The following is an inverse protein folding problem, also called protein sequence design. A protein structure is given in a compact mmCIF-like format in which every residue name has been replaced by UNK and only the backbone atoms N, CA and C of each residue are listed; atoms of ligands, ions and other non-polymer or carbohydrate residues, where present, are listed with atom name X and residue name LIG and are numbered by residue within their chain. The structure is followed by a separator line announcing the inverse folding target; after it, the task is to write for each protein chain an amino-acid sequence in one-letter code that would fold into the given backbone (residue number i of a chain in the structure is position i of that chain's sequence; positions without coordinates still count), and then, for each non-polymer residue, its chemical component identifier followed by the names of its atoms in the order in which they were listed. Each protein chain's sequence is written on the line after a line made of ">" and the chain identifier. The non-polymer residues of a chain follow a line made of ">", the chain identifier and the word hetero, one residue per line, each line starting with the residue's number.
data_IF_279691105557
#
_entry.id   IF_279691105557
#
_cell.length_a   1.000
_cell.length_b   1.000
_cell.length_c   1.000
_cell.angle_alpha   90.00
_cell.angle_beta   90.00
_cell.angle_gamma   90.00
#
_symmetry.space_group_name_H-M   'P 1'
#
loop_
_entity.id
_entity.type
_entity.pdbx_description
1 polymer ?
#
# COMPACT_ATOMS: atom_id res chain seq x y z
N UNK A 1 5.43 12.17 -2.20
CA UNK A 1 4.38 11.55 -3.11
C UNK A 1 2.63 11.17 -1.88
N UNK A 2 1.57 10.89 -2.10
CA UNK A 2 0.95 10.74 -1.04
C UNK A 2 0.62 9.31 -0.69
N UNK A 3 0.50 8.88 0.58
CA UNK A 3 0.28 7.46 0.64
C UNK A 3 -1.51 7.40 1.90
N UNK A 4 -1.83 6.11 1.10
CA UNK A 4 -3.26 5.90 2.68
C UNK A 4 -2.30 4.57 3.19
N UNK A 5 -2.34 4.22 4.20
CA UNK A 5 -1.47 3.11 5.17
C UNK A 5 -2.82 2.71 5.16
N UNK A 6 -3.15 1.16 5.20
CA UNK A 6 -4.05 0.33 5.84
C UNK A 6 -3.96 -0.09 6.59
N UNK A 7 -4.92 -0.83 8.05
CA UNK A 7 -5.17 -0.56 9.11
C UNK A 7 -4.20 -2.06 9.85
N UNK A 8 -4.08 -2.88 8.90
CA UNK A 8 -3.01 -3.84 8.97
C UNK A 8 -1.51 -3.75 8.67
N UNK A 9 -1.26 -2.58 8.44
CA UNK A 9 -0.22 -2.06 8.00
C UNK A 9 0.98 -1.36 9.41
N UNK A 10 2.06 -2.19 9.61
CA UNK A 10 2.34 -1.42 11.14
C UNK A 10 2.88 -0.08 10.74
N UNK A 11 2.90 0.59 12.26
CA UNK A 11 3.00 1.81 12.57
C UNK A 11 4.42 2.58 11.52
N UNK A 12 5.24 1.60 11.96
CA UNK A 12 6.72 2.02 11.27
C UNK A 12 6.86 2.58 9.87
N UNK A 13 5.76 1.97 9.33
CA UNK A 13 5.92 2.04 7.82
C UNK A 13 5.29 3.59 7.49
N UNK A 14 3.95 3.77 7.98
CA UNK A 14 3.79 5.00 7.80
C UNK A 14 5.03 6.29 8.23
N UNK A 15 6.05 6.18 9.21
CA UNK A 15 6.92 6.76 9.89
C UNK A 15 8.11 7.16 8.85
N UNK A 16 8.14 6.52 8.33
CA UNK A 16 9.55 6.10 7.48
C UNK A 16 8.97 6.84 6.06
N UNK A 17 7.60 6.79 5.69
CA UNK A 17 7.51 7.13 4.54
C UNK A 17 6.96 8.69 5.19
N UNK A 18 6.59 9.38 6.14
CA UNK A 18 6.82 10.53 6.49
C UNK A 18 8.41 11.11 6.55
N UNK A 19 9.05 10.52 7.04
CA UNK A 19 10.13 10.69 6.96
C UNK A 19 11.22 11.13 5.63
N UNK A 20 10.63 10.49 4.63
CA UNK A 20 11.02 10.80 3.29
C UNK A 20 10.15 11.92 2.29
N UNK A 21 9.75 12.37 3.36
CA UNK A 21 8.73 14.19 3.10
C UNK A 21 7.97 13.42 2.33
N UNK A 22 7.24 12.42 2.09
CA UNK A 22 5.40 11.85 1.83
C UNK A 22 4.29 12.21 2.90
N UNK A 23 3.33 12.61 2.01
CA UNK A 23 2.78 12.61 3.00
C UNK A 23 1.25 11.46 2.99
N UNK A 24 1.49 11.22 3.98
CA UNK A 24 0.29 9.70 4.93
C UNK A 24 -0.93 10.15 5.49
N UNK A 25 -1.98 9.54 4.63
CA UNK A 25 -3.26 8.72 5.47
C UNK A 25 -2.97 7.66 6.06
N UNK A 26 -3.05 7.72 7.32
CA UNK A 26 -2.35 6.55 8.53
C UNK A 26 -4.47 6.07 8.99
N UNK A 27 -5.14 5.24 9.05
CA UNK A 27 -6.35 5.12 9.06
C UNK A 27 -6.77 4.33 10.67
N UNK A 28 -5.44 3.82 11.06
CA UNK A 28 -5.49 3.26 12.40
C UNK A 28 -5.94 4.32 13.49
N UNK A 29 -6.14 3.58 14.21
CA UNK A 29 -7.08 4.51 15.64
C UNK A 29 -8.18 5.56 15.01
N UNK A 30 -8.70 5.81 13.77
CA UNK A 30 -9.32 6.86 13.52
C UNK A 30 -10.48 5.83 13.85
N UNK A 31 -11.89 6.63 12.87
CA UNK A 31 -13.38 5.91 12.88
C UNK A 31 -13.73 5.59 11.77
N UNK A 32 -12.29 5.59 10.76
CA UNK A 32 -12.42 4.61 9.94
C UNK A 32 -12.10 3.21 9.76
N UNK A 33 -11.32 2.77 11.13
CA UNK A 33 -11.31 1.09 11.24
C UNK A 33 -12.39 0.12 11.03
N UNK A 34 -12.00 -0.54 10.07
CA UNK A 34 -12.94 -1.47 10.10
C UNK A 34 -14.07 -1.48 8.94
N UNK A 35 -13.57 -0.27 8.03
CA UNK A 35 -14.85 0.23 7.21
C UNK A 35 -14.33 -0.75 6.26
N UNK A 36 -15.26 -1.47 4.99
CA UNK A 36 -15.17 -2.34 4.28
C UNK A 36 -14.31 -2.13 3.24
N UNK A 37 -13.70 -2.73 2.86
CA UNK A 37 -12.58 -3.07 1.65
C UNK A 37 -12.61 -2.17 0.06
N UNK A 38 -14.09 -1.93 -0.10
CA UNK A 38 -14.49 -0.86 -1.48
C UNK A 38 -14.68 0.17 -0.52
N UNK A 39 -14.96 0.56 0.48
CA UNK A 39 -15.07 2.08 0.64
C UNK A 39 -13.73 2.79 1.13
N UNK A 40 -13.07 1.71 1.76
CA UNK A 40 -11.67 1.85 2.28
C UNK A 40 -10.89 2.46 0.90
N UNK A 41 -10.97 1.66 0.14
CA UNK A 41 -10.28 1.97 -1.30
C UNK A 41 -10.89 2.75 -1.84
N UNK A 42 -11.98 3.10 -2.17
CA UNK A 42 -12.50 4.41 -2.71
C UNK A 42 -11.90 5.59 -2.03
N UNK A 43 -12.15 5.65 -0.81
CA UNK A 43 -11.60 6.61 0.24
C UNK A 43 -9.58 6.91 -0.35
N UNK A 44 -8.73 5.96 -0.73
CA UNK A 44 -7.66 6.30 -1.28
C UNK A 44 -7.55 6.90 -2.44
N UNK A 45 -8.55 6.64 -3.21
CA UNK A 45 -8.71 7.22 -4.47
C UNK A 45 -9.08 8.64 -4.39
N UNK A 46 -9.88 8.94 -3.72
CA UNK A 46 -10.68 10.09 -3.88
C UNK A 46 -9.37 10.94 -3.16
N UNK A 47 -8.43 10.66 -2.46
CA UNK A 47 -7.32 11.16 -2.14
C UNK A 47 -6.06 11.35 -3.11
N UNK A 48 -6.42 10.36 -3.83
CA UNK A 48 -5.61 10.52 -4.77
C UNK A 48 -3.95 9.94 -4.18
N UNK A 49 -4.04 9.03 -3.30
CA UNK A 49 -3.37 8.37 -2.36
C UNK A 49 -3.01 6.71 -2.81
N UNK A 50 -1.64 6.85 -3.58
CA UNK A 50 -1.26 5.22 -3.22
C UNK A 50 -1.62 4.50 -2.09
N UNK A 51 -2.25 3.16 -2.15
CA UNK A 51 -3.00 2.30 -1.36
C UNK A 51 -1.78 1.42 -0.82
N UNK A 52 -1.95 1.12 0.30
CA UNK A 52 -0.58 0.00 1.13
C UNK A 52 -1.42 -0.78 2.17
N UNK A 53 -1.26 -2.07 1.70
CA UNK A 53 -2.34 -3.17 2.48
C UNK A 53 -1.10 -4.23 2.64
N UNK A 54 -1.45 -5.14 3.34
CA UNK A 54 -0.46 -6.93 3.43
C UNK A 54 -1.70 -8.03 3.18
N UNK A 55 -3.19 -7.05 2.80
CA UNK A 55 -4.31 -8.06 2.20
C UNK A 55 -4.21 -8.55 0.85
N UNK A 56 -4.12 -9.93 0.71
CA UNK A 56 -4.21 -10.09 -0.93
C UNK A 56 -5.23 -9.97 -1.54
N UNK A 57 -6.35 -10.02 -1.07
CA UNK A 57 -7.44 -9.99 -1.82
C UNK A 57 -7.42 -8.60 -2.44
N UNK A 58 -7.30 -7.10 -2.31
CA UNK A 58 -6.91 -5.93 -3.04
C UNK A 58 -5.92 -6.24 -4.66
N UNK A 59 -5.08 -7.42 -4.32
CA UNK A 59 -4.28 -7.44 -5.45
C UNK A 59 -5.19 -8.23 -6.66
N UNK A 60 -6.33 -8.99 -6.30
CA UNK A 60 -7.39 -9.63 -7.12
C UNK A 60 -8.84 -8.76 -7.27
N UNK A 61 -8.90 -8.05 -6.60
CA UNK A 61 -10.55 -7.23 -6.49
C UNK A 61 -10.28 -5.87 -7.24
N UNK A 62 -9.29 -5.46 -7.24
CA UNK A 62 -8.96 -3.99 -7.59
C UNK A 62 -8.72 -3.92 -9.02
N UNK A 63 -8.28 -4.87 -9.82
CA UNK A 63 -7.85 -4.73 -11.31
C UNK A 63 -9.32 -4.84 -11.89
N UNK A 64 -10.82 -5.37 -11.16
CA UNK A 64 -11.91 -5.34 -11.91
C UNK A 64 -12.69 -4.40 -11.59
N UNK A 65 -12.28 -3.95 -10.56
CA UNK A 65 -13.60 -2.72 -9.97
C UNK A 65 -13.15 -1.66 -10.29
N UNK A 66 -11.79 -1.46 -10.53
CA UNK A 66 -11.23 0.13 -10.47
C UNK A 66 -10.19 0.08 -11.88
N UNK A 67 -10.51 0.83 -12.82
CA UNK A 67 -9.51 1.03 -14.04
C UNK A 67 -8.55 1.79 -13.97
N UNK A 68 -8.92 3.07 -13.29
CA UNK A 68 -7.84 4.09 -12.65
C UNK A 68 -7.47 3.91 -11.30
N UNK A 69 -6.47 4.25 -11.23
CA UNK A 69 -6.30 4.56 -9.29
C UNK A 69 -4.46 5.10 -9.40
N UNK A 70 -4.20 6.06 -8.08
CA UNK A 70 -3.01 6.52 -8.26
C UNK A 70 -2.09 5.07 -7.57
N UNK A 71 -2.29 3.80 -7.19
CA UNK A 71 -1.31 2.92 -7.23
C UNK A 71 -1.51 1.88 -5.89
N UNK A 72 -1.57 0.64 -6.05
CA UNK A 72 -1.61 -0.39 -5.08
C UNK A 72 -0.55 -0.63 -4.45
N UNK A 73 0.39 -1.53 -3.53
CA UNK A 73 1.30 -1.95 -2.94
C UNK A 73 0.66 -2.83 -1.80
N UNK A 74 0.67 -3.95 -2.59
CA UNK A 74 0.05 -5.03 -1.37
C UNK A 74 1.07 -5.91 -0.82
N UNK A 75 1.91 -6.05 0.54
CA UNK A 75 2.91 -7.13 0.98
C UNK A 75 2.47 -8.11 1.31
N UNK A 76 3.05 -9.27 0.95
CA UNK A 76 2.39 -10.77 1.13
C UNK A 76 3.82 -11.46 1.65
N UNK A 77 3.98 -11.41 2.98
CA UNK A 77 5.14 -12.03 3.27
C UNK A 77 4.44 -14.14 3.68
N UNK A 78 5.30 -14.41 3.44
CA UNK A 78 5.44 -16.20 4.27
C UNK A 78 5.19 -15.78 6.23
N UNK A 79 6.29 -14.70 6.56
CA UNK A 79 6.68 -14.66 8.20
C UNK A 79 6.31 -13.12 7.72
N UNK A 80 5.26 -12.44 8.01
CA UNK A 80 5.16 -11.05 8.17
C UNK A 80 5.38 -10.45 9.37
N UNK A 81 5.99 -9.68 9.46
CA UNK A 81 6.12 -8.82 10.51
C UNK A 81 6.50 -7.21 10.34
N UNK A 82 6.98 -6.83 11.64
CA UNK A 82 7.19 -5.16 11.16
C UNK A 82 8.54 -4.81 10.54
N UNK A 83 9.49 -5.13 10.93
CA UNK A 83 10.63 -5.41 10.16
C UNK A 83 10.70 -5.84 9.09
N UNK A 84 10.24 -6.59 8.41
CA UNK A 84 10.08 -7.15 7.40
C UNK A 84 9.09 -6.96 6.41
N UNK A 85 7.97 -6.21 6.67
CA UNK A 85 7.16 -5.21 5.67
C UNK A 85 7.91 -3.87 5.30
N UNK A 86 8.44 -3.21 6.52
CA UNK A 86 9.10 -1.97 6.55
C UNK A 86 10.55 -2.40 5.31
N UNK A 87 10.96 -3.27 5.46
CA UNK A 87 12.15 -3.09 4.65
C UNK A 87 11.51 -3.70 3.42
N UNK A 88 10.44 -4.23 2.36
CA UNK A 88 9.84 -4.26 1.28
C UNK A 88 9.45 -2.70 1.25
N UNK A 89 9.25 -1.97 1.99
CA UNK A 89 8.80 -0.50 1.83
C UNK A 89 9.74 0.50 1.11
N UNK A 90 11.12 -0.27 2.09
CA UNK A 90 12.48 0.30 1.97
C UNK A 90 12.80 0.50 0.45
N UNK A 91 12.71 -1.09 -0.02
CA UNK A 91 13.58 -1.35 -1.45
C UNK A 91 12.71 -1.34 -2.30
N UNK A 92 10.95 -0.65 -2.15
CA UNK A 92 10.39 -0.28 -3.34
C UNK A 92 10.16 1.16 -3.67
N UNK A 93 10.79 1.84 -2.43
CA UNK A 93 11.00 3.33 -2.68
C UNK A 93 12.52 3.74 -3.32
N UNK A 94 13.59 2.22 -3.05
CA UNK A 94 14.76 2.92 -3.55
C UNK A 94 14.84 1.96 -5.10
N UNK A 95 14.14 1.61 -5.33
CA UNK A 95 14.09 1.01 -6.26
C UNK A 95 13.71 1.79 -7.62
N UNK A 96 15.22 1.62 -8.53
CA UNK A 96 14.70 1.80 -9.80
C UNK A 96 13.99 1.47 -10.84
N UNK A 97 13.47 0.05 -10.46
CA UNK A 97 12.44 -0.97 -11.64
C UNK A 97 10.92 -0.26 -11.13
N UNK A 98 10.92 0.40 -10.43
CA UNK A 98 9.39 1.21 -10.56
C UNK A 98 9.47 2.59 -10.65
N UNK A 99 8.92 2.88 -12.29
CA UNK A 99 9.38 4.20 -12.91
C UNK A 99 7.55 5.29 -12.34
N UNK A 100 6.93 4.73 -11.75
CA UNK A 100 6.01 4.76 -11.60
C UNK A 100 4.94 4.69 -10.80
N UNK A 101 4.07 4.94 -10.17
CA UNK A 101 2.87 3.73 -9.01
C UNK A 101 1.38 4.01 -9.55
N UNK A 102 1.08 5.00 -10.74
CA UNK A 102 0.26 5.23 -11.56
C UNK A 102 -0.57 4.46 -12.19
N UNK A 103 -1.64 4.00 -11.78
CA UNK A 103 -2.58 2.62 -12.33
C UNK A 103 -1.88 1.14 -12.50
N UNK A 104 -0.85 0.98 -11.24
CA UNK A 104 0.17 -0.25 -11.34
C UNK A 104 -0.41 -0.83 -10.01
N UNK A 105 -0.60 -2.30 -9.86
CA UNK A 105 -0.92 -2.94 -8.75
C UNK A 105 0.40 -3.51 -8.57
N UNK A 106 1.17 -3.72 -7.21
CA UNK A 106 2.75 -4.04 -6.97
C UNK A 106 2.21 -5.40 -5.52
N UNK A 107 2.28 -6.23 -5.92
CA UNK A 107 2.41 -7.30 -4.90
C UNK A 107 4.00 -7.83 -4.28
N UNK A 108 4.66 -7.37 -3.16
CA UNK A 108 6.10 -7.63 -2.62
C UNK A 108 5.37 -9.16 -2.05
N UNK A 109 6.75 -9.76 -2.54
CA UNK A 109 6.30 -11.44 -1.87
C UNK A 109 8.39 -11.45 -1.43
N UNK A 110 8.66 -12.29 -0.72
CA UNK A 110 9.59 -12.40 0.07
C UNK A 110 11.11 -12.15 -0.43
N UNK A 111 10.88 -13.23 -1.94
CA UNK A 111 11.89 -13.09 -2.99
C UNK A 111 11.62 -11.97 -3.98
N UNK A 112 10.64 -12.44 -4.65
CA UNK A 112 10.11 -11.54 -6.05
C UNK A 112 8.83 -10.47 -5.87
N UNK A 113 8.77 -10.06 -6.79
CA UNK A 113 7.61 -8.97 -6.47
C UNK A 113 6.41 -9.14 -8.31
N UNK A 114 5.49 -8.72 -8.17
CA UNK A 114 4.76 -8.80 -9.41
C UNK A 114 4.71 -7.66 -9.94
N UNK A 115 3.92 -6.61 -10.76
CA UNK A 115 3.08 -5.97 -11.24
C UNK A 115 2.19 -6.63 -12.27
N UNK A 116 1.08 -5.83 -12.35
CA UNK A 116 -0.28 -5.44 -13.35
C UNK A 116 -0.28 -4.26 -13.91
#
# INVERSE_FOLDING_TARGET
>A
MKFFVDENVPKIVSKYLMSLNHEVIDIRGTNKEGIDDFSIFQLSQDNKAIFISTDRDFFHTIPFKFVNHSGVIIISLIQPNKNAILEKIKWIMESSKIKSFENKILLLRDNTFLIK
#
